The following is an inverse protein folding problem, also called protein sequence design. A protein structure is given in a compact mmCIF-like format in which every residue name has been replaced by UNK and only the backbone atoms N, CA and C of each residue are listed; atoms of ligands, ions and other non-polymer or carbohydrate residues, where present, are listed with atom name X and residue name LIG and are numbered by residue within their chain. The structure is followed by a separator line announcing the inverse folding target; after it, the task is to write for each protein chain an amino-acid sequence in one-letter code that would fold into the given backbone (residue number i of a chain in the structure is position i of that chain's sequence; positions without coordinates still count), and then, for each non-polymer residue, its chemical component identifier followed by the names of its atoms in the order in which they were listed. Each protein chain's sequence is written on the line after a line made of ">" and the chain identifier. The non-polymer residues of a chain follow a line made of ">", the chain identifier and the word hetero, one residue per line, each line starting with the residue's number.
data_IF_509224947623
#
_entry.id   IF_509224947623
#
_cell.length_a   1.000
_cell.length_b   1.000
_cell.length_c   1.000
_cell.angle_alpha   90.00
_cell.angle_beta   90.00
_cell.angle_gamma   90.00
#
_symmetry.space_group_name_H-M   'P 1'
#
loop_
_entity.id
_entity.type
_entity.pdbx_description
1 polymer ?
#
# COMPACT_ATOMS: atom_id res chain seq x y z
N UNK A 1 10.49 -3.10 -2.52
CA UNK A 1 11.46 -2.62 -1.42
C UNK A 1 10.54 -2.46 -0.39
N UNK A 2 11.33 -2.77 0.99
CA UNK A 2 10.12 -2.59 2.17
C UNK A 2 10.33 -1.18 2.39
N UNK A 3 9.07 -0.69 2.88
CA UNK A 3 8.70 0.81 3.18
C UNK A 3 9.66 1.42 4.41
N UNK A 4 8.90 0.60 5.65
CA UNK A 4 9.29 0.32 6.81
C UNK A 4 10.94 1.01 6.53
N UNK A 5 11.77 -0.30 5.89
CA UNK A 5 13.47 -0.05 5.38
C UNK A 5 13.70 1.17 5.04
N UNK A 6 13.07 1.54 3.72
CA UNK A 6 12.79 2.42 3.25
C UNK A 6 12.77 4.08 4.07
N UNK A 7 11.98 4.07 4.92
CA UNK A 7 11.84 5.15 5.86
C UNK A 7 12.65 5.61 7.14
N UNK A 8 13.61 4.31 7.49
CA UNK A 8 14.48 3.81 8.17
C UNK A 8 15.46 5.08 7.46
N UNK A 9 15.84 4.73 6.53
CA UNK A 9 16.99 5.42 5.68
C UNK A 9 16.92 7.04 4.97
N UNK A 10 15.58 7.43 5.27
CA UNK A 10 15.30 8.57 4.53
C UNK A 10 14.94 9.36 5.65
N UNK A 11 14.88 8.92 7.05
CA UNK A 11 14.67 9.70 8.00
C UNK A 11 13.00 10.15 7.99
N UNK A 12 12.81 11.01 9.24
CA UNK A 12 11.31 11.65 9.33
C UNK A 12 10.94 12.33 9.18
N UNK A 13 11.57 13.22 8.29
CA UNK A 13 11.19 14.37 7.62
C UNK A 13 10.53 14.29 6.12
N UNK A 14 10.44 12.90 6.09
CA UNK A 14 9.94 12.98 4.24
C UNK A 14 8.80 11.85 4.34
N UNK A 15 8.21 12.53 3.20
CA UNK A 15 7.01 11.75 3.48
C UNK A 15 6.89 10.98 1.77
N UNK A 16 6.37 9.69 2.18
CA UNK A 16 7.20 8.97 1.04
C UNK A 16 5.71 8.14 0.47
N UNK A 17 5.92 7.48 -0.56
CA UNK A 17 4.40 7.39 -1.72
C UNK A 17 4.88 5.83 -2.44
N UNK A 18 4.00 4.74 -2.22
CA UNK A 18 3.48 3.44 -2.61
C UNK A 18 3.46 2.68 -1.70
N UNK A 19 3.72 1.37 -1.07
CA UNK A 19 4.44 0.65 -2.63
C UNK A 19 3.87 -0.44 -2.63
N UNK A 20 2.32 -0.96 -2.73
CA UNK A 20 1.85 -2.64 -2.85
C UNK A 20 2.18 -3.12 -4.17
N UNK A 21 2.59 -4.47 -4.30
CA UNK A 21 2.67 -5.17 -5.28
C UNK A 21 1.52 -5.03 -6.26
N UNK A 22 1.02 -4.14 -7.31
CA UNK A 22 -0.13 -4.47 -8.68
C UNK A 22 -0.57 -5.95 -8.66
N UNK A 23 0.69 -7.18 -8.72
CA UNK A 23 0.14 -8.49 -8.58
C UNK A 23 -0.91 -8.79 -7.32
N UNK A 24 -0.89 -8.04 -6.07
CA UNK A 24 -1.83 -8.49 -5.22
C UNK A 24 -3.23 -8.40 -5.57
N UNK A 25 -3.61 -7.59 -6.05
CA UNK A 25 -5.21 -7.47 -6.81
C UNK A 25 -5.66 -8.43 -7.15
N UNK A 26 -4.84 -9.67 -7.38
CA UNK A 26 -4.83 -10.91 -7.95
C UNK A 26 -4.84 -11.97 -6.75
N UNK A 27 -5.09 -11.64 -5.62
CA UNK A 27 -4.74 -12.58 -4.06
C UNK A 27 -6.21 -12.51 -3.77
N UNK A 28 -6.10 -13.47 -2.84
CA UNK A 28 -7.53 -13.84 -2.29
C UNK A 28 -7.99 -12.14 -1.15
N UNK A 29 -8.80 -12.22 -0.64
CA UNK A 29 -9.10 -11.21 0.07
C UNK A 29 -8.38 -10.61 0.80
N UNK A 30 -8.22 -11.77 2.01
CA UNK A 30 -7.64 -11.49 3.08
C UNK A 30 -6.21 -11.47 3.07
N UNK A 31 -5.32 -11.99 2.07
CA UNK A 31 -3.95 -11.74 1.98
C UNK A 31 -3.74 -10.31 1.34
N UNK A 32 -4.69 -9.94 0.69
CA UNK A 32 -4.96 -8.26 0.09
C UNK A 32 -4.90 -7.49 1.28
N UNK A 33 -5.82 -8.00 1.93
CA UNK A 33 -6.11 -6.80 3.50
C UNK A 33 -4.99 -7.17 4.57
N UNK A 34 -4.10 -8.40 4.38
CA UNK A 34 -2.89 -8.20 5.17
C UNK A 34 -1.63 -7.41 4.73
N UNK A 35 -1.35 -7.57 3.63
CA UNK A 35 -0.56 -6.88 2.95
C UNK A 35 -0.93 -5.32 2.67
N UNK A 36 -2.05 -4.80 3.06
CA UNK A 36 -2.27 -3.37 2.59
C UNK A 36 -2.32 -3.07 4.19
N UNK A 37 -2.78 -4.11 5.59
CA UNK A 37 -2.32 -3.33 6.55
C UNK A 37 -1.19 -3.29 7.25
N UNK A 38 -0.22 -4.21 6.72
CA UNK A 38 1.05 -3.91 6.94
C UNK A 38 2.15 -2.95 6.33
N UNK A 39 1.69 -2.88 5.07
CA UNK A 39 2.73 -1.67 4.43
C UNK A 39 1.85 0.17 5.27
N UNK A 40 0.49 -0.14 5.57
CA UNK A 40 -0.03 1.10 6.57
C UNK A 40 0.83 1.42 7.77
N UNK A 41 0.54 -0.10 8.36
CA UNK A 41 1.54 -0.07 9.78
C UNK A 41 2.87 0.72 9.62
N UNK A 42 3.81 0.14 8.11
CA UNK A 42 5.11 0.67 7.96
C UNK A 42 4.81 1.89 7.91
N UNK A 43 3.93 1.91 6.81
CA UNK A 43 3.79 3.67 6.58
C UNK A 43 3.99 4.96 7.76
N UNK A 44 2.85 4.58 8.92
CA UNK A 44 2.96 5.57 9.97
C UNK A 44 4.19 6.43 10.60
N UNK A 45 5.07 5.54 10.10
CA UNK A 45 6.17 6.04 10.60
C UNK A 45 7.30 7.27 9.92
N UNK A 46 6.67 7.44 8.89
CA UNK A 46 7.07 8.70 7.87
C UNK A 46 6.54 10.20 8.53
N UNK A 47 6.75 11.38 7.78
CA UNK A 47 6.19 12.27 8.01
C UNK A 47 4.78 12.37 7.41
N UNK A 48 4.52 11.96 6.26
CA UNK A 48 3.47 11.34 5.36
C UNK A 48 3.54 10.33 4.69
N UNK A 49 2.55 9.59 4.42
CA UNK A 49 2.54 8.40 3.24
C UNK A 49 1.44 8.60 2.80
N UNK A 50 1.54 8.59 1.33
CA UNK A 50 0.45 8.40 0.08
C UNK A 50 0.61 7.06 0.03
N UNK A 51 -0.50 6.04 0.18
CA UNK A 51 -0.73 4.69 0.08
C UNK A 51 -0.56 4.50 -1.70
N UNK A 52 0.54 3.68 -2.83
CA UNK A 52 -0.20 3.88 -3.70
C UNK A 52 0.58 2.38 -4.50
N UNK A 53 0.26 1.93 -5.68
CA UNK A 53 0.69 0.60 -5.80
C UNK A 53 2.15 0.93 -6.33
N UNK A 54 3.10 -0.09 -6.57
CA UNK A 54 4.83 0.01 -6.87
C UNK A 54 4.98 0.53 -8.25
N UNK A 55 4.26 0.01 -9.08
CA UNK A 55 4.04 0.03 -10.30
C UNK A 55 2.57 0.37 -10.75
N UNK A 56 2.67 0.92 -12.46
CA UNK A 56 1.16 1.14 -12.79
C UNK A 56 0.18 -0.43 -12.22
N UNK A 57 -1.04 -0.46 -12.33
CA UNK A 57 -2.25 -1.40 -12.39
C UNK A 57 -1.88 -1.94 -13.75
N UNK A 58 -2.33 -3.30 -13.63
CA UNK A 58 -2.04 -4.28 -14.75
C UNK A 58 -3.59 -4.25 -15.51
N UNK A 59 -3.63 -4.23 -16.94
CA UNK A 59 -5.00 -3.99 -17.61
C UNK A 59 -5.94 -5.29 -17.22
N UNK A 60 -5.57 -6.15 -16.84
CA UNK A 60 -6.26 -7.57 -16.40
C UNK A 60 -6.68 -7.20 -14.84
N UNK A 61 -6.58 -6.75 -14.29
CA UNK A 61 -6.96 -6.29 -13.05
C UNK A 61 -8.49 -5.84 -12.59
N UNK A 62 -9.14 -7.06 -12.60
CA UNK A 62 -10.62 -6.40 -12.17
C UNK A 62 -10.77 -5.06 -11.63
N UNK A 63 -11.88 -4.65 -11.90
CA UNK A 63 -12.10 -2.84 -11.60
C UNK A 63 -12.43 -3.39 -10.11
N UNK A 64 -13.33 -4.09 -10.01
CA UNK A 64 -13.97 -3.93 -8.22
C UNK A 64 -13.02 -4.42 -7.27
N UNK A 65 -11.52 -4.90 -7.41
CA UNK A 65 -10.36 -5.36 -6.62
C UNK A 65 -9.53 -3.81 -6.31
N UNK A 66 -9.56 -3.23 -7.64
CA UNK A 66 -9.13 -1.68 -7.68
C UNK A 66 -10.12 -1.20 -6.89
N UNK A 67 -11.35 -1.12 -6.48
CA UNK A 67 -12.54 -0.15 -5.58
C UNK A 67 -12.33 -0.79 -4.51
N UNK A 68 -11.77 -1.75 -3.87
CA UNK A 68 -11.99 -2.67 -2.60
C UNK A 68 -10.60 -2.53 -2.28
N UNK A 69 -9.44 -2.46 -2.87
CA UNK A 69 -8.03 -1.99 -2.45
C UNK A 69 -8.31 -0.05 -1.91
N UNK A 70 -9.09 0.59 -2.69
CA UNK A 70 -9.09 1.98 -2.33
C UNK A 70 -10.03 1.89 -0.95
N UNK A 71 -11.14 1.40 -0.72
CA UNK A 71 -12.28 1.30 0.45
C UNK A 71 -11.57 0.66 1.48
N UNK A 72 -10.59 -0.79 1.35
CA UNK A 72 -9.45 -0.67 2.29
C UNK A 72 -8.57 0.19 3.16
N UNK A 73 -8.09 0.73 2.47
CA UNK A 73 -6.99 1.85 2.66
C UNK A 73 -7.72 2.63 3.58
N UNK A 74 -9.18 2.97 2.71
CA UNK A 74 -9.89 4.23 3.92
C UNK A 74 -10.34 4.01 4.95
N UNK A 75 -10.60 2.80 4.99
CA UNK A 75 -10.94 2.11 6.45
C UNK A 75 -10.19 1.70 7.41
N UNK A 76 -8.49 1.37 7.03
CA UNK A 76 -7.39 0.99 7.68
C UNK A 76 -6.30 1.91 7.88
N UNK A 77 -6.75 3.26 7.20
CA UNK A 77 -5.87 4.17 7.75
C UNK A 77 -6.33 5.64 7.96
N UNK A 78 -7.76 5.02 8.70
CA UNK A 78 -8.33 6.18 9.74
C UNK A 78 -7.10 5.64 11.09
#
# INVERSE_FOLDING_TARGET
>A
VDIGKAITRLGRDVSVQGNLDPLALFSDEGVLQRKVADILKKGRRARGHIFNLGHGIIPQTPPEMAKRLVQMVHEMSG
#
